data_IF_082233458607
#
_entry.id   IF_082233458607
#
_cell.length_a   1.000
_cell.length_b   1.000
_cell.length_c   1.000
_cell.angle_alpha   90.00
_cell.angle_beta   90.00
_cell.angle_gamma   90.00
#
_symmetry.space_group_name_H-M   'P 1'
#
loop_
_entity.id
_entity.type
_entity.pdbx_description
1 polymer ?
#
# COMPACT_ATOMS: atom_id res chain seq x y z
N UNK A 1 27.13 -14.64 8.11
CA UNK A 1 26.50 -13.11 7.81
C UNK A 1 25.37 -13.23 6.78
N UNK A 2 24.97 -14.37 6.38
CA UNK A 2 23.54 -15.06 6.02
C UNK A 2 22.90 -14.65 6.69
N UNK A 3 22.89 -15.13 7.95
CA UNK A 3 21.67 -14.84 8.96
C UNK A 3 21.66 -13.23 9.60
N UNK A 4 22.30 -12.72 9.70
CA UNK A 4 21.98 -11.23 9.69
C UNK A 4 21.62 -10.65 8.31
N UNK A 5 22.06 -11.12 7.20
CA UNK A 5 21.24 -10.83 6.13
C UNK A 5 19.77 -10.79 6.09
N UNK A 6 19.45 -11.98 6.25
CA UNK A 6 18.29 -13.08 6.42
C UNK A 6 17.18 -11.80 7.61
N UNK A 7 18.15 -11.47 8.67
CA UNK A 7 17.34 -10.99 9.79
C UNK A 7 17.12 -9.45 9.45
N UNK A 8 17.65 -8.57 8.86
CA UNK A 8 17.71 -7.34 8.29
C UNK A 8 16.40 -7.44 7.35
N UNK A 9 16.58 -7.94 6.35
CA UNK A 9 15.42 -8.36 5.51
C UNK A 9 14.29 -8.53 5.73
N UNK A 10 14.05 -9.40 7.38
CA UNK A 10 12.69 -9.95 7.60
C UNK A 10 12.70 -8.46 8.52
N UNK A 11 13.68 -7.69 9.13
CA UNK A 11 12.64 -6.45 9.98
C UNK A 11 12.17 -5.57 9.01
N UNK A 12 12.80 -5.47 7.73
CA UNK A 12 12.43 -4.47 6.98
C UNK A 12 10.74 -5.25 6.31
N UNK A 13 10.52 -5.92 5.91
CA UNK A 13 9.85 -6.86 5.32
C UNK A 13 8.74 -6.74 6.78
N UNK A 14 8.94 -7.10 7.90
CA UNK A 14 8.17 -6.23 9.24
C UNK A 14 7.35 -5.01 9.23
N UNK A 15 8.33 -4.62 8.64
CA UNK A 15 8.20 -2.83 9.20
C UNK A 15 7.73 -2.38 8.15
N UNK A 16 7.12 -3.01 6.40
CA UNK A 16 5.93 -2.89 5.68
C UNK A 16 5.13 -3.13 6.48
N UNK A 17 4.57 -4.32 6.81
CA UNK A 17 3.25 -5.16 7.73
C UNK A 17 3.22 -4.16 9.10
N UNK A 18 3.90 -3.78 9.78
CA UNK A 18 3.65 -2.52 11.01
C UNK A 18 2.71 -1.38 10.31
N UNK A 19 3.79 -0.92 9.30
CA UNK A 19 2.63 0.94 8.54
C UNK A 19 1.48 0.30 8.24
N UNK A 20 1.34 -0.86 7.61
CA UNK A 20 0.17 -1.54 6.92
C UNK A 20 -0.77 -1.59 8.00
N UNK A 21 -0.69 -2.51 8.83
CA UNK A 21 -1.35 -2.99 9.85
C UNK A 21 -1.79 -1.09 10.87
N UNK A 22 -0.99 -0.33 10.94
CA UNK A 22 -1.35 0.76 11.74
C UNK A 22 -2.54 1.47 10.93
N UNK A 23 -2.37 1.59 9.65
CA UNK A 23 -2.87 2.44 9.07
C UNK A 23 -4.37 1.42 8.98
N UNK A 24 -4.79 0.40 8.72
CA UNK A 24 -5.74 -0.61 9.42
C UNK A 24 -6.57 -0.80 10.27
N UNK A 25 -5.45 -0.55 11.65
CA UNK A 25 -5.82 -0.14 12.59
C UNK A 25 -6.44 0.98 13.06
N UNK A 26 -5.80 2.88 12.43
CA UNK A 26 -6.58 3.70 12.29
C UNK A 26 -8.02 3.67 11.75
N UNK A 27 -8.28 3.05 10.43
CA UNK A 27 -9.37 2.99 10.05
C UNK A 27 -10.48 2.62 10.57
N UNK A 28 -10.05 1.19 11.08
CA UNK A 28 -10.89 0.12 12.34
C UNK A 28 -11.34 1.51 13.29
N UNK A 29 -10.42 1.89 13.98
CA UNK A 29 -10.51 2.98 15.44
C UNK A 29 -11.68 3.91 14.97
N UNK A 30 -11.71 4.44 13.48
CA UNK A 30 -12.92 5.38 13.29
C UNK A 30 -13.93 5.22 12.54
N UNK A 31 -13.75 4.00 12.15
CA UNK A 31 -15.31 3.50 11.63
C UNK A 31 -16.00 2.28 12.50
N UNK A 32 -15.09 2.40 13.15
CA UNK A 32 -15.83 0.64 13.70
C UNK A 32 -16.24 -0.65 13.14
N UNK A 33 -15.50 -0.41 12.12
CA UNK A 33 -15.63 -1.68 10.75
C UNK A 33 -14.33 -2.10 10.07
N UNK A 34 -14.40 -3.77 9.80
CA UNK A 34 -13.51 -3.98 9.21
C UNK A 34 -13.27 -3.75 7.65
N UNK A 35 -12.63 -2.73 6.84
CA UNK A 35 -12.03 -2.71 6.15
C UNK A 35 -11.34 -3.63 4.89
N UNK A 36 -12.02 -4.75 4.28
CA UNK A 36 -11.39 -5.48 3.72
C UNK A 36 -10.54 -5.20 2.07
N UNK A 37 -11.43 -3.65 1.98
CA UNK A 37 -10.44 -3.42 0.70
C UNK A 37 -9.38 -2.60 0.55
N UNK A 38 -9.20 -2.17 2.19
CA UNK A 38 -7.92 -2.17 2.81
C UNK A 38 -6.32 -1.99 1.61
N UNK A 39 -5.72 -3.20 1.62
CA UNK A 39 -5.02 -3.68 0.83
C UNK A 39 -5.44 -3.39 -0.45
N UNK A 40 -6.27 -3.60 -1.07
CA UNK A 40 -6.37 -3.05 -3.05
C UNK A 40 -6.80 -1.35 -3.00
N UNK A 41 -6.61 -0.64 -1.61
CA UNK A 41 -6.71 0.73 -1.88
C UNK A 41 -4.74 0.80 -1.84
N UNK A 42 -4.32 0.29 -1.68
CA UNK A 42 -2.71 0.40 -1.43
C UNK A 42 -2.52 -0.30 -2.52
N UNK A 43 -2.81 -1.17 -3.31
CA UNK A 43 -2.59 -1.66 -4.43
C UNK A 43 -2.68 -0.59 -5.63
N UNK A 44 -3.87 -0.22 -5.96
CA UNK A 44 -4.34 0.57 -6.23
C UNK A 44 -3.10 2.38 -6.32
N UNK A 45 -2.91 2.47 -5.16
CA UNK A 45 -1.88 3.63 -4.80
C UNK A 45 -0.16 3.51 -5.57
N UNK A 46 -0.36 1.61 -5.53
CA UNK A 46 1.01 1.61 -6.15
C UNK A 46 0.70 1.28 -7.65
N UNK A 47 0.09 1.48 -8.25
CA UNK A 47 -0.54 1.13 -9.59
C UNK A 47 -0.03 2.59 -10.23
N UNK A 48 -0.89 3.94 -9.36
CA UNK A 48 -0.94 5.20 -9.58
C UNK A 48 0.81 5.41 -10.15
N UNK A 49 1.55 5.30 -8.88
CA UNK A 49 2.87 5.72 -8.50
C UNK A 49 3.63 4.88 -9.94
N UNK A 50 3.64 3.46 -10.23
CA UNK A 50 4.00 2.80 -11.61
C UNK A 50 3.62 3.72 -12.48
N UNK A 51 2.39 3.87 -13.05
CA UNK A 51 1.96 5.07 -13.76
C UNK A 51 2.79 6.32 -14.41
N UNK A 52 2.60 6.74 -13.23
CA UNK A 52 3.77 7.97 -12.94
C UNK A 52 4.85 8.40 -13.07
N UNK A 53 5.29 6.78 -12.62
CA UNK A 53 6.83 7.45 -12.81
C UNK A 53 7.51 6.53 -14.23
N UNK A 54 6.59 5.39 -14.58
CA UNK A 54 7.22 4.27 -16.18
C UNK A 54 6.69 5.23 -17.25
N UNK A 55 5.01 5.68 -17.16
CA UNK A 55 4.86 6.29 -18.50
C UNK A 55 4.55 7.48 -18.37
N UNK A 56 4.83 8.36 -17.15
CA UNK A 56 5.12 9.54 -17.84
C UNK A 56 6.17 10.39 -17.40
N UNK A 57 7.26 9.82 -16.41
CA UNK A 57 8.62 10.23 -16.49
C UNK A 57 8.59 11.33 -15.28
N UNK A 58 7.53 11.02 -14.39
CA UNK A 58 7.48 12.26 -13.15
C UNK A 58 8.59 11.69 -12.13
N UNK A 59 8.70 13.07 -11.41
CA UNK A 59 9.80 12.92 -10.18
C UNK A 59 8.89 11.58 -9.06
N UNK A 60 9.86 10.91 -8.44
CA UNK A 60 9.61 10.22 -7.90
C UNK A 60 8.52 10.44 -6.23
N UNK A 61 9.12 11.49 -6.08
CA UNK A 61 8.22 12.34 -5.07
C UNK A 61 6.85 13.14 -5.66
N UNK A 62 6.94 13.58 -6.54
CA UNK A 62 5.41 13.83 -7.29
C UNK A 62 4.68 12.42 -7.35
N UNK A 63 4.80 11.36 -7.78
CA UNK A 63 4.31 10.55 -7.86
C UNK A 63 3.98 10.06 -7.16
N UNK A 64 4.51 9.91 -5.97
CA UNK A 64 4.09 9.39 -3.94
C UNK A 64 2.63 10.51 -4.09
N UNK A 65 3.03 12.09 -4.06
CA UNK A 65 1.68 13.12 -4.15
C UNK A 65 0.58 12.75 -5.14
N UNK A 66 0.78 12.26 -5.65
CA UNK A 66 -0.42 11.80 -6.82
C UNK A 66 -0.75 10.46 -6.19
N UNK A 67 -0.59 9.68 -6.07
CA UNK A 67 -0.62 8.65 -5.45
C UNK A 67 -1.77 8.75 -4.16
N UNK A 68 -0.95 9.56 -3.13
CA UNK A 68 -1.64 9.98 -2.06
C UNK A 68 -3.23 10.44 -2.31
N UNK A 69 -3.02 11.51 -3.13
CA UNK A 69 -4.92 12.17 -3.49
C UNK A 69 -5.19 11.02 -3.97
N UNK A 70 -4.58 10.02 -5.30
CA UNK A 70 -5.90 9.35 -5.92
C UNK A 70 -5.84 7.97 -5.19
N UNK A 71 -5.61 7.33 -4.19
CA UNK A 71 -5.88 6.91 -2.42
C UNK A 71 -6.97 7.51 -1.85
N UNK A 72 -6.96 8.71 -1.43
CA UNK A 72 -7.72 9.69 -0.87
C UNK A 72 -9.34 9.46 -1.27
N UNK A 73 -9.22 10.43 -2.39
CA UNK A 73 -10.28 10.25 -3.59
C UNK A 73 -10.95 9.02 -3.42
N UNK A 74 -10.24 7.23 -3.88
CA UNK A 74 -10.69 6.23 -3.92
C UNK A 74 -11.37 5.82 -3.13
N UNK A 75 -10.68 6.43 -1.58
CA UNK A 75 -11.50 6.09 0.02
C UNK A 75 -12.56 6.76 -0.11
N UNK A 76 -13.13 7.74 -0.01
CA UNK A 76 -14.13 8.59 -0.51
C UNK A 76 -15.20 8.31 -0.93
N UNK A 77 -14.75 7.80 -2.51
CA UNK A 77 -15.71 7.41 -2.81
C UNK A 77 -16.24 5.88 -2.51
N UNK A 78 -15.71 4.74 -2.13
CA UNK A 78 -15.73 3.85 -1.50
C UNK A 78 -16.56 3.88 -0.39
N UNK A 79 -16.68 4.81 0.40
CA UNK A 79 -16.58 5.66 2.03
C UNK A 79 -18.19 5.32 1.30
N UNK A 80 -18.65 6.80 0.51
CA UNK A 80 -19.69 7.14 0.03
C UNK A 80 -20.85 6.30 -0.45
N UNK A 81 -20.03 5.63 -1.65
CA UNK A 81 -20.65 4.61 -2.42
C UNK A 81 -21.22 3.10 -1.70
N UNK A 82 -20.07 2.59 -1.23
CA UNK A 82 -20.47 1.27 -0.61
C UNK A 82 -20.91 1.54 0.54
N UNK A 83 -20.09 1.95 1.49
CA UNK A 83 -20.57 1.87 3.30
C UNK A 83 -21.34 3.00 3.69
N UNK A 84 -21.70 3.87 3.35
CA UNK A 84 -22.48 5.21 3.78
C UNK A 84 -23.77 4.48 3.62
N UNK A 85 -24.16 3.76 2.68
CA UNK A 85 -25.63 3.26 2.35
C UNK A 85 -25.75 2.68 3.49
N UNK A 86 -25.22 1.74 3.96
CA UNK A 86 -25.35 0.50 4.72
C UNK A 86 -24.49 0.55 6.46
N UNK A 87 -24.92 1.96 6.53
CA UNK A 87 -24.15 2.47 7.87
C UNK A 87 -25.56 1.61 8.90
N UNK A 88 -26.40 1.51 8.53
CA UNK A 88 -27.51 1.60 9.77
C UNK A 88 -27.87 -0.43 9.46
N UNK A 89 -26.94 -1.18 8.58
CA UNK A 89 -27.66 -2.46 8.02
C UNK A 89 -26.35 -3.12 9.10
N UNK A 90 -27.08 -4.35 9.18
CA UNK A 90 -25.98 -5.66 9.95
C UNK A 90 -24.36 -5.36 9.75
N UNK A 91 -23.89 -5.49 10.98
CA UNK A 91 -22.26 -5.24 10.71
C UNK A 91 -21.88 -6.71 9.43
N UNK A 92 -22.84 -7.72 9.17
CA UNK A 92 -22.41 -8.68 8.58
C UNK A 92 -22.69 -8.05 7.12
N UNK A 93 -23.90 -7.62 6.69
CA UNK A 93 -23.65 -6.75 5.12
C UNK A 93 -23.09 -5.92 4.99
N UNK A 94 -22.53 -5.04 6.32
CA UNK A 94 -21.17 -4.27 5.97
C UNK A 94 -20.07 -4.72 5.63
N UNK A 95 -19.78 -6.15 6.39
CA UNK A 95 -18.73 -7.19 5.88
C UNK A 95 -18.41 -7.98 4.62
N UNK A 96 -19.43 -7.76 4.44
CA UNK A 96 -19.82 -8.72 3.03
C UNK A 96 -19.77 -7.75 1.54
N UNK A 97 -20.08 -6.53 2.17
CA UNK A 97 -20.37 -5.42 0.80
C UNK A 97 -18.09 -5.10 0.90
N UNK A 98 -17.55 -4.90 1.81
CA UNK A 98 -16.37 -4.48 2.36
C UNK A 98 -15.56 -6.00 1.17
N UNK A 99 -15.71 -6.98 1.23
CA UNK A 99 -15.25 -8.54 0.31
C UNK A 99 -15.94 -8.05 -1.12
N UNK A 100 -16.53 -7.70 -1.17
CA UNK A 100 -17.22 -7.41 -2.49
C UNK A 100 -16.56 -6.11 -3.28
N UNK A 101 -16.25 -5.32 -2.58
CA UNK A 101 -15.48 -3.78 -3.30
C UNK A 101 -14.13 -4.34 -3.10
N UNK A 102 -13.09 -5.43 -2.38
CA UNK A 102 -12.19 -5.62 -2.41
C UNK A 102 -12.04 -6.85 -3.91
N UNK A 103 -13.15 -7.71 -4.28
CA UNK A 103 -12.79 -8.18 -5.32
C UNK A 103 -13.16 -7.41 -6.48
N UNK A 104 -14.04 -6.78 -6.85
CA UNK A 104 -14.22 -5.15 -7.76
C UNK A 104 -13.26 -4.84 -7.92
N UNK A 105 -12.31 -4.46 -6.47
CA UNK A 105 -11.00 -3.41 -7.17
C UNK A 105 -10.24 -4.06 -7.91
N UNK A 106 -9.97 -5.63 -7.35
CA UNK A 106 -8.97 -6.68 -7.71
C UNK A 106 -9.12 -6.62 -9.36
N UNK A 107 -10.84 -7.07 -9.67
CA UNK A 107 -10.79 -7.33 -11.05
C UNK A 107 -10.37 -6.24 -12.03
N UNK A 108 -11.25 -4.89 -11.57
CA UNK A 108 -10.78 -3.81 -12.45
C UNK A 108 -9.16 -3.96 -12.46
N UNK A 109 -8.51 -4.09 -11.69
CA UNK A 109 -6.72 -3.76 -11.95
C UNK A 109 -6.34 -4.77 -12.64
N UNK A 110 -6.97 -5.88 -12.62
CA UNK A 110 -6.65 -7.12 -13.72
C UNK A 110 -7.04 -6.57 -14.87
N UNK A 111 -7.91 -6.46 -15.39
CA UNK A 111 -8.62 -6.09 -16.34
C UNK A 111 -8.23 -4.70 -17.29
N UNK A 112 -6.91 -3.81 -16.34
CA UNK A 112 -6.49 -2.42 -16.66
C UNK A 112 -5.09 -2.76 -16.82
N UNK A 113 -4.29 -3.91 -16.24
CA UNK A 113 -2.93 -3.78 -15.77
C UNK A 113 -2.43 -5.22 -16.80
N UNK A 114 -3.50 -6.07 -16.66
CA UNK A 114 -3.38 -7.20 -16.90
C UNK A 114 -2.93 -8.44 -15.66
N UNK A 115 -2.59 -9.49 -15.75
CA UNK A 115 -2.13 -10.49 -14.89
C UNK A 115 -0.29 -10.35 -14.88
N UNK A 116 -0.20 -10.07 -15.68
CA UNK A 116 1.81 -9.71 -15.41
C UNK A 116 2.10 -8.93 -14.20
N UNK A 117 3.33 -9.74 -13.71
CA UNK A 117 4.13 -8.41 -12.82
C UNK A 117 4.67 -7.19 -13.60
N UNK A 118 4.03 -6.24 -12.73
CA UNK A 118 4.54 -4.61 -13.87
C UNK A 118 6.06 -4.08 -12.38
N UNK A 119 7.56 -4.29 -12.90
CA UNK A 119 8.22 -3.68 -12.08
C UNK A 119 8.99 -2.13 -12.20
N UNK A 120 8.65 -1.59 -11.24
CA UNK A 120 9.20 -0.34 -11.22
C UNK A 120 10.92 0.56 -10.60
N UNK A 121 11.12 1.10 -11.31
CA UNK A 121 12.20 1.89 -10.66
C UNK A 121 12.17 2.27 -9.07
N UNK A 122 13.15 2.26 -8.13
CA UNK A 122 12.46 2.42 -6.95
C UNK A 122 12.54 3.68 -6.79
N UNK A 123 11.32 4.54 -5.88
CA UNK A 123 10.92 5.79 -5.70
C UNK A 123 12.43 6.39 -4.99
N UNK A 124 13.32 5.08 -3.83
CA UNK A 124 13.92 6.00 -2.98
C UNK A 124 15.71 5.82 -4.25
N UNK A 125 16.19 6.31 -4.01
CA UNK A 125 17.35 6.46 -5.03
C UNK A 125 18.41 5.30 -4.83
N UNK A 126 18.70 4.27 -5.08
CA UNK A 126 19.47 2.83 -5.20
C UNK A 126 20.91 2.71 -4.83
N UNK A 127 21.03 3.88 -3.48
CA UNK A 127 22.16 3.58 -2.39
C UNK A 127 22.24 2.82 -1.99
N UNK A 128 23.10 1.46 -1.88
CA UNK A 128 23.54 0.62 -0.71
C UNK A 128 24.72 0.67 0.08
N UNK A 129 24.35 0.52 1.67
CA UNK A 129 25.42 0.40 1.74
C UNK A 129 26.25 -0.66 2.20
N UNK A 130 27.35 -0.66 1.66
CA UNK A 130 28.03 -2.42 1.74
C UNK A 130 28.66 -1.48 2.74
N UNK A 131 28.70 -2.62 3.92
CA UNK A 131 29.11 -2.77 5.19
C UNK A 131 30.30 -4.32 5.04
N UNK A 132 30.92 -4.14 4.10
CA UNK A 132 32.03 -5.92 4.16
C UNK A 132 31.04 -6.54 3.43
N UNK A 133 30.58 -7.52 3.49
CA UNK A 133 29.89 -8.78 2.37
C UNK A 133 28.31 -8.37 2.99
N UNK A 134 27.62 -7.24 4.11
CA UNK A 134 26.40 -6.86 3.99
C UNK A 134 25.96 -6.07 2.65
N UNK A 135 24.92 -6.43 2.33
CA UNK A 135 24.48 -5.15 1.46
C UNK A 135 23.49 -4.61 2.06
N UNK A 136 22.84 -3.46 2.48
CA UNK A 136 21.54 -2.89 3.10
C UNK A 136 21.46 -1.91 2.02
N UNK A 137 19.77 -1.90 1.42
CA UNK A 137 19.67 -0.52 0.63
C UNK A 137 19.25 0.19 1.30
N UNK A 138 19.05 1.68 0.44
CA UNK A 138 18.26 2.33 1.23
C UNK A 138 16.92 2.27 1.14
N UNK A 139 15.96 1.32 0.22
CA UNK A 139 14.77 1.55 1.06
C UNK A 139 14.65 0.71 2.05
N UNK A 140 15.39 -0.40 2.39
CA UNK A 140 15.21 -1.01 4.26
C UNK A 140 15.54 -0.16 5.08
N UNK A 141 16.61 1.10 5.08
CA UNK A 141 16.25 2.37 6.25
C UNK A 141 15.29 2.95 6.21
N UNK A 142 15.01 3.66 4.72
CA UNK A 142 13.75 4.02 4.86
C UNK A 142 12.40 3.56 5.32
N UNK A 143 12.54 2.65 5.14
CA UNK A 143 11.32 1.92 5.21
C UNK A 143 11.39 1.37 6.90
N UNK A 144 12.41 1.42 7.14
CA UNK A 144 12.63 0.65 9.29
C UNK A 144 12.33 2.25 9.98
N UNK A 145 12.94 3.14 9.20
CA UNK A 145 12.58 4.74 10.36
C UNK A 145 11.54 5.20 10.38
N UNK A 146 10.39 4.82 8.65
CA UNK A 146 8.85 5.45 8.47
C UNK A 146 8.07 4.48 9.75
N UNK A 147 8.36 3.34 9.81
CA UNK A 147 7.92 2.59 11.02
C UNK A 147 8.40 2.81 12.49
N UNK A 148 9.27 3.22 12.62
CA UNK A 148 10.18 4.23 13.63
C UNK A 148 8.95 5.41 13.88
N UNK A 149 8.62 6.16 12.80
CA UNK A 149 8.45 7.55 13.24
C UNK A 149 6.95 7.07 13.75
N UNK A 150 5.89 6.41 12.80
CA UNK A 150 5.02 6.49 12.75
C UNK A 150 3.89 5.61 13.69
#
# INVERSE_FOLDING_TARGET
MQFISYLINGISLGSVYAIIALGYTMVYGIAKMLNFAHGDIIMVGSYVVYIAVSSLGLNPILSVVISAIACLVLGVVIEKVAYKPLRHASKLAVLITAIGVSYFLQNVALLIFGANTKSFTSVVPAVSLKLGSLTITAETIVTILACVII
#
